data_IF_550423275060
#
_entry.id   IF_550423275060
#
_cell.length_a   1.000
_cell.length_b   1.000
_cell.length_c   1.000
_cell.angle_alpha   90.00
_cell.angle_beta   90.00
_cell.angle_gamma   90.00
#
_symmetry.space_group_name_H-M   'P 1'
#
loop_
_entity.id
_entity.type
_entity.pdbx_description
1 polymer ?
#
# COMPACT_ATOMS: atom_id res chain seq x y z
N UNK A 1 17.48 -1.19 -12.55
CA UNK A 1 16.32 -1.07 -13.19
C UNK A 1 16.22 0.01 -13.10
N UNK A 2 15.09 0.87 -14.21
CA UNK A 2 14.98 1.96 -14.27
C UNK A 2 13.47 2.61 -14.29
N UNK A 3 12.93 3.21 -13.41
CA UNK A 3 11.24 3.08 -13.74
C UNK A 3 10.84 4.26 -14.82
N UNK A 4 10.23 3.80 -15.65
CA UNK A 4 9.16 4.97 -16.20
C UNK A 4 8.64 5.59 -15.53
N UNK A 5 8.27 6.98 -15.80
CA UNK A 5 7.28 8.16 -14.98
C UNK A 5 5.78 7.40 -15.59
N UNK A 6 5.79 6.78 -16.65
CA UNK A 6 4.42 6.24 -17.62
C UNK A 6 4.22 4.72 -17.14
N UNK A 7 4.51 4.30 -15.84
CA UNK A 7 4.35 3.23 -15.15
C UNK A 7 3.11 2.84 -14.74
N UNK A 8 2.51 1.61 -15.09
CA UNK A 8 1.47 0.91 -15.03
C UNK A 8 1.00 -0.24 -14.16
N UNK A 9 0.25 -0.60 -13.52
CA UNK A 9 0.21 -2.15 -12.75
C UNK A 9 0.98 -3.35 -13.60
N UNK A 10 0.83 -3.55 -14.82
CA UNK A 10 0.96 -4.72 -15.59
C UNK A 10 2.79 -4.03 -15.74
N UNK A 11 2.81 -3.17 -16.00
CA UNK A 11 4.39 -2.93 -16.09
C UNK A 11 5.42 -3.15 -15.05
N UNK A 12 4.29 -2.82 -13.61
CA UNK A 12 4.89 -3.42 -12.24
C UNK A 12 5.22 -4.73 -12.54
N UNK A 13 4.25 -5.47 -12.53
CA UNK A 13 3.95 -7.21 -13.03
C UNK A 13 5.20 -7.28 -13.76
N UNK A 14 5.34 -6.55 -14.85
CA UNK A 14 6.67 -7.14 -15.72
C UNK A 14 7.73 -6.94 -15.18
N UNK A 15 7.77 -5.73 -14.66
CA UNK A 15 9.42 -5.78 -13.38
C UNK A 15 9.48 -6.56 -12.56
N UNK A 16 8.56 -6.73 -12.18
CA UNK A 16 8.74 -8.38 -11.16
C UNK A 16 8.94 -9.21 -11.61
N UNK A 17 8.29 -9.70 -12.96
CA UNK A 17 9.15 -10.91 -13.68
C UNK A 17 10.31 -11.37 -13.99
N UNK A 18 11.03 -9.78 -14.16
CA UNK A 18 12.47 -10.14 -14.51
C UNK A 18 13.41 -11.31 -13.65
N UNK A 19 13.79 -12.16 -13.82
CA UNK A 19 14.65 -13.09 -13.41
C UNK A 19 15.75 -12.55 -12.40
N UNK A 20 16.38 -12.06 -12.05
CA UNK A 20 17.34 -11.07 -11.92
C UNK A 20 16.54 -9.46 -11.65
N UNK A 21 16.36 -9.21 -10.22
CA UNK A 21 15.98 -8.24 -9.84
C UNK A 21 17.21 -7.52 -10.08
N UNK A 22 17.77 -6.36 -10.80
CA UNK A 22 18.71 -5.36 -10.65
C UNK A 22 19.23 -5.45 -9.57
N UNK A 23 20.63 -5.35 -9.06
CA UNK A 23 21.45 -4.21 -7.53
C UNK A 23 20.74 -3.28 -7.69
N UNK A 24 20.42 -1.77 -8.84
CA UNK A 24 20.35 -0.71 -8.64
C UNK A 24 18.80 -0.86 -9.65
N UNK A 25 18.10 0.11 -8.50
CA UNK A 25 16.58 0.63 -9.03
C UNK A 25 16.89 2.64 -9.33
N UNK A 26 16.01 2.83 -10.20
CA UNK A 26 16.36 3.88 -10.15
C UNK A 26 14.63 4.51 -10.24
N UNK A 27 13.85 5.25 -9.43
CA UNK A 27 12.78 5.96 -8.95
C UNK A 27 12.19 6.85 -9.36
N UNK A 28 11.53 7.04 -10.44
CA UNK A 28 10.73 8.63 -10.90
C UNK A 28 10.23 9.29 -9.76
N UNK A 29 10.86 10.55 -9.63
CA UNK A 29 10.23 11.72 -8.74
C UNK A 29 8.35 11.87 -8.11
N UNK A 30 7.85 11.67 -9.69
CA UNK A 30 6.91 11.25 -9.99
C UNK A 30 6.04 10.45 -11.07
N UNK A 31 4.71 9.96 -11.19
CA UNK A 31 4.43 8.98 -11.96
C UNK A 31 3.60 9.87 -13.22
N UNK A 32 3.25 9.67 -14.20
CA UNK A 32 2.49 10.13 -14.85
C UNK A 32 0.67 10.28 -14.39
N UNK A 33 -0.14 11.34 -14.50
CA UNK A 33 -1.55 11.53 -13.93
C UNK A 33 -1.32 11.73 -12.12
N UNK A 34 0.44 11.44 -11.66
CA UNK A 34 -0.37 11.30 -10.55
C UNK A 34 -0.06 10.14 -9.82
N UNK A 35 -0.36 8.90 -10.99
CA UNK A 35 -0.38 7.76 -10.01
C UNK A 35 -1.95 7.19 -10.11
N UNK A 36 -2.82 7.02 -10.82
CA UNK A 36 -4.03 6.52 -10.27
C UNK A 36 -4.20 4.83 -10.16
N UNK A 37 -5.03 4.71 -9.49
CA UNK A 37 -5.35 3.14 -9.04
C UNK A 37 -4.00 2.35 -8.37
N UNK A 38 -3.71 3.05 -6.96
CA UNK A 38 -2.81 2.27 -6.01
C UNK A 38 -1.61 2.09 -7.11
N UNK A 39 -1.12 2.84 -8.60
CA UNK A 39 0.09 2.63 -9.08
C UNK A 39 1.49 3.25 -7.80
N UNK A 40 1.49 4.24 -7.00
CA UNK A 40 2.12 3.92 -5.92
C UNK A 40 2.42 3.15 -4.67
N UNK A 41 1.46 2.60 -4.53
CA UNK A 41 1.22 1.33 -3.72
C UNK A 41 2.15 0.15 -4.37
N UNK A 42 1.79 -0.44 -5.47
CA UNK A 42 2.20 -1.08 -6.32
C UNK A 42 3.95 -0.73 -6.20
N UNK A 43 4.11 0.08 -6.78
CA UNK A 43 5.57 0.46 -7.20
C UNK A 43 6.14 0.32 -5.51
N UNK A 44 5.80 0.93 -4.63
CA UNK A 44 6.04 0.73 -3.14
C UNK A 44 6.32 -0.58 -3.02
N UNK A 45 5.51 -1.65 -3.25
CA UNK A 45 5.34 -3.33 -3.16
C UNK A 45 6.55 -3.92 -4.21
N UNK A 46 6.95 -2.95 -5.32
CA UNK A 46 8.06 -3.69 -6.11
C UNK A 46 9.48 -3.43 -5.23
N UNK A 47 9.58 -2.06 -4.90
CA UNK A 47 10.84 -1.39 -4.36
C UNK A 47 11.04 -2.83 -3.06
N UNK A 48 9.85 -2.60 -2.42
CA UNK A 48 9.90 -3.68 -0.72
C UNK A 48 10.43 -5.04 -1.31
N UNK A 49 10.11 -5.66 -2.54
CA UNK A 49 10.60 -6.96 -2.91
C UNK A 49 11.64 -6.69 -3.66
N UNK A 50 12.34 -5.64 -4.62
CA UNK A 50 13.63 -5.39 -4.74
C UNK A 50 14.49 -5.06 -3.14
N UNK A 51 14.36 -4.92 -2.38
CA UNK A 51 14.70 -4.22 -1.42
C UNK A 51 15.26 -5.80 -0.45
N UNK A 52 14.28 -6.54 -0.60
CA UNK A 52 14.71 -7.81 0.43
C UNK A 52 15.59 -9.00 -0.65
N UNK A 53 15.69 -8.73 -1.85
CA UNK A 53 16.55 -9.50 -2.85
C UNK A 53 17.54 -9.98 -2.05
N UNK A 54 18.47 -10.59 -2.74
CA UNK A 54 19.96 -11.18 -2.08
C UNK A 54 20.97 -9.73 -2.59
N UNK A 55 22.01 -9.89 -2.16
CA UNK A 55 22.93 -8.53 -2.43
C UNK A 55 23.08 -7.15 -2.57
N UNK A 56 23.65 -6.31 -2.72
CA UNK A 56 23.57 -4.99 -1.96
C UNK A 56 22.59 -4.49 -3.04
N UNK A 57 21.83 -3.48 -1.97
CA UNK A 57 20.65 -3.05 -3.52
C UNK A 57 20.97 -1.24 -2.89
N UNK A 58 21.41 -0.86 -4.64
CA UNK A 58 21.98 0.37 -4.21
C UNK A 58 20.82 1.46 -5.20
N UNK A 59 20.22 2.21 -4.60
CA UNK A 59 19.18 3.15 -4.99
C UNK A 59 19.84 4.20 -5.91
N UNK A 60 19.48 4.70 -7.20
CA UNK A 60 20.27 5.52 -8.05
C UNK A 60 19.61 6.66 -8.09
N UNK A 61 20.01 8.02 -7.77
CA UNK A 61 18.88 9.29 -8.35
C UNK A 61 19.34 9.38 -9.53
N UNK A 62 18.78 10.45 -9.69
CA UNK A 62 18.30 11.42 -11.15
C UNK A 62 19.28 12.86 -11.05
N UNK A 63 19.95 12.91 -10.25
CA UNK A 63 20.53 13.96 -9.90
C UNK A 63 22.32 14.13 -9.91
N UNK A 64 22.42 15.40 -9.76
CA UNK A 64 24.16 14.92 -9.76
C UNK A 64 24.31 15.31 -8.05
N UNK A 65 25.96 15.14 -7.86
CA UNK A 65 26.45 15.62 -6.12
C UNK A 65 25.44 16.85 -5.56
N UNK A 66 25.75 17.64 -6.46
CA UNK A 66 25.53 19.21 -5.63
C UNK A 66 23.79 19.08 -4.98
N UNK A 67 23.16 18.37 -6.02
CA UNK A 67 21.56 18.74 -5.95
C UNK A 67 21.24 17.27 -5.05
N UNK A 68 21.91 16.88 -4.61
CA UNK A 68 21.15 15.60 -3.89
C UNK A 68 20.41 15.52 -2.88
N UNK A 69 20.45 16.19 -2.25
CA UNK A 69 19.73 16.53 -0.85
C UNK A 69 18.30 16.95 -0.93
N UNK A 70 18.39 18.16 -1.99
CA UNK A 70 17.01 18.34 -2.57
C UNK A 70 16.23 17.13 -3.31
N UNK A 71 16.68 16.68 -4.06
CA UNK A 71 16.19 15.36 -4.48
C UNK A 71 15.86 14.46 -3.74
N UNK A 72 16.77 13.72 -2.78
CA UNK A 72 16.30 12.68 -1.46
C UNK A 72 15.13 13.63 -1.17
N UNK A 73 15.13 14.67 -0.55
CA UNK A 73 14.00 15.46 0.18
C UNK A 73 12.92 15.13 -0.65
N UNK A 74 12.67 15.04 -1.85
CA UNK A 74 11.65 15.43 -2.95
C UNK A 74 11.35 13.53 -3.11
N UNK A 75 12.25 12.97 -3.27
CA UNK A 75 11.96 11.35 -3.23
C UNK A 75 11.04 10.66 -2.41
N UNK A 76 12.11 10.80 -0.85
CA UNK A 76 11.38 10.50 0.16
C UNK A 76 10.06 10.49 0.56
N UNK A 77 9.29 11.73 0.13
CA UNK A 77 7.71 12.12 -0.14
C UNK A 77 6.91 11.55 -1.09
N UNK A 78 7.10 10.11 -1.85
CA UNK A 78 6.39 9.09 -2.22
C UNK A 78 6.66 7.84 -1.55
N UNK A 79 5.51 6.88 -1.19
CA UNK A 79 5.36 5.99 -0.67
C UNK A 79 6.97 4.74 -0.90
N UNK A 80 7.04 4.77 -2.47
CA UNK A 80 8.20 4.10 -3.06
C UNK A 80 9.30 4.41 -2.59
N UNK A 81 9.89 5.99 -3.02
CA UNK A 81 10.76 6.40 -2.60
C UNK A 81 10.95 6.74 -1.19
N UNK A 82 10.65 6.73 -0.49
CA UNK A 82 10.60 6.37 0.74
C UNK A 82 11.04 4.68 0.98
N UNK A 83 10.14 3.68 0.90
CA UNK A 83 10.67 2.61 0.89
C UNK A 83 11.98 2.46 0.60
N UNK A 84 12.75 2.91 -1.14
CA UNK A 84 13.92 2.85 -1.55
C UNK A 84 14.41 3.38 -0.31
N UNK A 85 14.53 4.37 -0.05
CA UNK A 85 15.60 5.47 1.17
C UNK A 85 15.89 4.43 1.79
N UNK A 86 14.63 3.76 2.81
CA UNK A 86 14.61 3.19 3.56
C UNK A 86 15.46 1.92 3.72
N UNK A 87 15.41 0.97 2.88
CA UNK A 87 15.40 -0.49 2.89
C UNK A 87 16.90 -0.57 1.96
N UNK A 88 17.08 0.75 0.90
CA UNK A 88 17.81 0.26 -0.01
C UNK A 88 19.68 -0.30 0.91
N UNK A 89 20.66 -0.61 0.37
CA UNK A 89 21.78 -0.85 1.18
C UNK A 89 22.87 0.77 0.93
N UNK A 90 22.43 0.92 -0.18
CA UNK A 90 23.17 1.98 -0.40
C UNK A 90 23.01 2.98 -1.44
N UNK A 91 22.79 4.46 -1.64
CA UNK A 91 22.34 5.57 -2.51
C UNK A 91 23.66 6.12 -3.45
N UNK A 92 23.78 6.02 -4.65
CA UNK A 92 24.36 6.89 -5.33
C UNK A 92 23.83 7.88 -6.23
N UNK A 93 24.87 8.51 -6.98
CA UNK A 93 24.26 10.08 -7.50
C UNK A 93 24.07 9.36 -9.00
N UNK A 94 23.73 10.06 -9.84
CA UNK A 94 23.36 9.89 -11.38
C UNK A 94 25.14 9.64 -11.94
N UNK A 95 25.89 10.24 -11.44
CA UNK A 95 27.00 9.65 -11.56
C UNK A 95 27.74 9.02 -10.93
N UNK A 96 27.40 8.19 -10.17
CA UNK A 96 27.67 7.01 -9.53
C UNK A 96 28.51 7.38 -8.56
N UNK A 97 28.33 8.29 -7.63
CA UNK A 97 28.78 9.07 -6.69
C UNK A 97 27.99 8.70 -5.32
N UNK A 98 28.87 7.46 -3.90
CA UNK A 98 28.12 6.89 -3.15
C UNK A 98 27.63 8.30 -2.71
N UNK A 99 26.81 8.33 -0.99
CA UNK A 99 25.97 9.20 -0.71
C UNK A 99 25.82 8.33 0.69
N UNK A 100 26.15 8.95 2.13
CA UNK A 100 26.40 8.59 3.10
C UNK A 100 24.65 7.87 3.10
N UNK A 101 24.53 6.88 3.42
CA UNK A 101 22.86 6.54 3.62
C UNK A 101 22.50 7.40 5.19
N UNK A 102 23.05 7.76 5.81
CA UNK A 102 22.39 8.64 7.10
C UNK A 102 22.33 9.84 6.91
N UNK A 103 23.09 10.54 5.62
CA UNK A 103 22.96 11.91 5.35
C UNK A 103 21.71 11.86 4.47
N UNK A 104 21.70 11.19 3.37
CA UNK A 104 20.30 10.99 2.74
C UNK A 104 19.19 10.53 3.77
N UNK A 105 18.71 10.15 4.89
CA UNK A 105 18.06 9.57 6.01
C UNK A 105 17.91 11.05 6.30
N UNK A 106 18.67 11.91 6.89
CA UNK A 106 18.77 13.13 7.73
C UNK A 106 18.28 13.91 7.07
N UNK A 107 18.29 14.10 5.79
CA UNK A 107 16.96 14.93 4.72
C UNK A 107 15.38 14.68 4.89
N UNK A 108 15.13 13.56 5.39
CA UNK A 108 13.79 13.00 5.90
C UNK A 108 13.64 13.59 6.98
N UNK A 109 14.32 13.42 7.99
CA UNK A 109 14.06 14.34 9.18
C UNK A 109 12.65 14.71 9.60
N UNK A 110 12.37 16.00 8.99
CA UNK A 110 11.21 16.78 9.20
C UNK A 110 9.93 16.17 8.69
N UNK A 111 9.82 15.06 7.92
CA UNK A 111 8.75 14.37 7.51
C UNK A 111 8.62 13.35 8.28
N UNK A 112 9.91 12.62 8.54
CA UNK A 112 9.74 11.38 10.07
C UNK A 112 8.92 11.83 11.22
N UNK A 113 9.25 13.23 11.41
CA UNK A 113 8.59 13.82 12.93
C UNK A 113 7.04 14.32 12.10
N UNK A 114 6.84 14.86 11.21
CA UNK A 114 5.19 15.17 10.57
C UNK A 114 4.93 13.38 11.38
N UNK A 115 5.14 12.47 10.40
CA UNK A 115 4.59 10.94 10.48
C UNK A 115 4.04 10.87 11.63
N UNK A 116 5.45 11.05 12.63
CA UNK A 116 5.38 10.25 13.67
C UNK A 116 4.60 11.27 14.65
N UNK A 117 4.44 12.91 14.77
CA UNK A 117 2.97 13.51 15.24
C UNK A 117 2.07 13.13 14.93
N UNK A 118 1.91 13.19 13.67
CA UNK A 118 0.26 12.79 12.89
C UNK A 118 0.12 14.19 12.00
N UNK A 119 1.18 15.25 11.77
CA UNK A 119 0.91 16.56 11.04
C UNK A 119 0.75 16.09 9.54
N UNK A 120 -0.45 15.44 9.43
CA UNK A 120 -0.87 14.87 8.04
C UNK A 120 -0.88 15.80 6.83
N UNK A 121 -0.81 17.22 6.35
CA UNK A 121 -0.17 18.27 5.88
C UNK A 121 1.28 18.32 5.33
N UNK A 122 2.15 17.71 6.22
CA UNK A 122 3.48 17.79 6.16
C UNK A 122 3.98 16.36 5.68
N UNK A 123 3.15 15.22 5.52
CA UNK A 123 3.58 13.88 4.90
C UNK A 123 2.89 14.20 3.75
N UNK A 124 2.79 15.06 2.80
CA UNK A 124 2.32 15.01 1.23
C UNK A 124 3.04 14.50 0.27
N UNK A 125 3.08 14.22 -0.69
CA UNK A 125 4.08 14.36 -2.17
C UNK A 125 4.14 15.36 -2.59
N UNK A 126 3.42 16.19 -2.34
CA UNK A 126 2.96 17.63 -2.63
C UNK A 126 2.80 19.19 -1.92
N UNK A 127 3.91 20.05 -2.35
CA UNK A 127 4.10 21.28 -1.53
C UNK A 127 2.58 21.96 -1.70
N UNK A 128 1.69 22.48 -1.35
CA UNK A 128 0.87 23.52 -1.92
C UNK A 128 -0.55 23.42 -0.38
N UNK A 129 -1.63 24.42 -0.92
CA UNK A 129 -2.50 24.80 0.20
C UNK A 129 -3.15 23.56 0.26
N UNK A 130 -3.76 22.69 -0.62
CA UNK A 130 -4.83 21.17 -0.82
C UNK A 130 -3.98 19.80 -1.45
N UNK A 131 -2.90 19.22 -0.19
CA UNK A 131 -2.43 17.72 -0.51
C UNK A 131 -3.35 16.73 -1.28
N UNK A 132 -2.98 16.53 -2.28
CA UNK A 132 -3.52 15.11 -3.01
C UNK A 132 -3.48 13.97 -2.73
N UNK A 133 -2.17 13.94 -1.70
CA UNK A 133 -1.79 12.48 -1.27
C UNK A 133 -1.22 12.72 0.25
N UNK A 134 -1.66 11.87 1.06
CA UNK A 134 -1.09 11.98 2.30
C UNK A 134 -0.36 10.08 2.95
N UNK A 135 0.95 10.41 3.22
CA UNK A 135 1.57 9.19 3.19
C UNK A 135 1.98 9.03 5.08
N UNK A 136 1.23 8.43 5.93
CA UNK A 136 1.68 7.54 6.86
C UNK A 136 2.71 6.44 6.79
N UNK A 137 3.73 5.99 7.12
CA UNK A 137 4.64 4.58 7.64
C UNK A 137 5.25 4.59 8.66
N UNK A 138 5.19 3.54 9.44
CA UNK A 138 6.05 2.93 10.12
C UNK A 138 6.88 2.69 10.02
N UNK A 139 8.48 2.45 10.54
CA UNK A 139 9.39 2.16 9.88
C UNK A 139 10.17 0.84 11.20
N UNK A 140 10.29 -0.34 10.87
CA UNK A 140 10.91 -1.56 11.37
C UNK A 140 11.99 -0.88 12.23
N UNK A 141 12.18 -1.33 13.47
CA UNK A 141 13.48 -0.79 14.24
C UNK A 141 13.89 -0.22 14.04
N UNK A 142 13.19 1.64 13.79
CA UNK A 142 13.76 2.85 14.08
C UNK A 142 13.20 3.36 15.35
N UNK A 143 13.87 4.35 15.52
CA UNK A 143 13.74 5.04 17.35
C UNK A 143 11.93 5.53 17.08
N UNK A 144 11.19 5.68 16.21
CA UNK A 144 10.21 6.47 15.93
C UNK A 144 9.29 5.53 14.97
N UNK A 145 9.50 4.17 15.52
CA UNK A 145 8.82 3.05 14.47
C UNK A 145 7.51 3.01 14.67
N UNK A 146 6.35 3.17 15.87
CA UNK A 146 5.13 3.30 16.40
C UNK A 146 4.95 4.82 16.69
N UNK A 147 4.36 5.50 15.20
CA UNK A 147 4.11 6.67 15.05
C UNK A 147 2.50 6.96 15.52
N UNK A 148 2.24 8.01 15.71
CA UNK A 148 1.22 8.63 17.02
C UNK A 148 -0.34 8.21 16.25
N UNK A 149 -0.07 8.46 14.78
CA UNK A 149 -1.07 8.07 14.08
C UNK A 149 -2.17 6.51 14.62
N UNK A 150 -1.09 5.96 14.46
CA UNK A 150 -1.59 4.24 14.05
C UNK A 150 -1.46 3.66 15.63
N UNK A 151 -0.78 4.41 16.50
CA UNK A 151 -0.39 3.42 17.86
C UNK A 151 -0.71 4.56 19.32
N UNK A 152 -1.11 4.13 20.15
CA UNK A 152 -1.02 4.58 21.41
C UNK A 152 -0.44 3.80 22.68
N UNK A 153 -0.64 3.89 23.56
CA UNK A 153 0.13 3.38 25.24
C UNK A 153 1.27 3.44 25.03
N UNK A 154 1.93 2.14 25.99
CA UNK A 154 3.00 2.18 26.67
C UNK A 154 3.85 1.25 26.02
N UNK A 155 4.55 0.51 26.66
CA UNK A 155 5.89 -0.46 25.88
C UNK A 155 5.63 -1.72 26.34
N UNK A 156 5.18 -2.51 25.51
CA UNK A 156 4.81 -2.43 23.92
C UNK A 156 3.66 -1.38 23.75
N UNK A 157 3.67 -1.03 22.69
CA UNK A 157 2.38 0.13 22.06
C UNK A 157 1.41 -0.99 21.52
N UNK A 158 -0.17 -0.20 21.10
CA UNK A 158 -0.85 -1.06 20.78
C UNK A 158 -1.80 -0.19 19.72
N UNK A 159 -2.20 -0.84 18.67
CA UNK A 159 -2.98 0.02 17.42
C UNK A 159 -4.23 0.48 18.27
N UNK A 160 -4.37 1.70 17.34
CA UNK A 160 -5.18 2.20 17.40
C UNK A 160 -6.76 1.76 17.61
N UNK A 161 -8.02 2.04 18.36
CA UNK A 161 -9.14 1.70 17.41
C UNK A 161 -9.47 2.41 16.16
N UNK A 162 -10.56 1.68 15.82
CA UNK A 162 -11.12 2.06 14.58
C UNK A 162 -11.88 3.56 14.39
N UNK A 163 -12.05 4.36 15.49
CA UNK A 163 -12.44 5.61 15.38
C UNK A 163 -11.37 6.30 15.10
N UNK A 164 -9.93 6.06 15.46
CA UNK A 164 -9.13 6.82 15.55
C UNK A 164 -8.40 7.06 13.72
N UNK A 165 -8.83 6.05 13.36
CA UNK A 165 -8.60 5.62 11.93
C UNK A 165 -9.37 6.95 11.20
N UNK A 166 -10.89 6.78 11.66
CA UNK A 166 -11.59 7.93 10.59
C UNK A 166 -11.32 8.73 10.93
N UNK A 167 -10.62 9.15 12.04
CA UNK A 167 -10.68 10.49 12.58
C UNK A 167 -9.61 10.68 11.41
N UNK A 168 -8.28 10.25 11.19
CA UNK A 168 -7.24 10.76 10.16
C UNK A 168 -8.02 10.82 8.83
N UNK A 169 -8.77 9.93 8.20
CA UNK A 169 -9.61 10.15 7.40
C UNK A 169 -9.89 11.69 6.98
N UNK A 170 -10.97 11.94 8.09
CA UNK A 170 -11.78 13.49 8.14
C UNK A 170 -10.52 14.09 8.25
N UNK A 171 -9.58 14.29 8.83
CA UNK A 171 -8.74 15.00 8.85
C UNK A 171 -8.38 15.35 7.59
N UNK A 172 -7.75 14.30 6.75
CA UNK A 172 -6.78 13.89 5.39
C UNK A 172 -8.08 14.70 4.38
N UNK A 173 -9.33 14.45 4.79
CA UNK A 173 -10.40 14.29 3.37
C UNK A 173 -10.43 15.88 3.29
N UNK A 174 -10.52 16.50 4.62
CA UNK A 174 -10.83 18.17 4.90
C UNK A 174 -9.25 18.62 4.41
N UNK A 175 -8.54 18.09 4.11
CA UNK A 175 -6.96 18.82 3.63
C UNK A 175 -7.04 19.33 2.27
N UNK A 176 -7.57 17.53 1.67
CA UNK A 176 -8.13 17.45 0.52
C UNK A 176 -9.07 18.00 -0.75
N UNK A 177 -10.05 17.82 -0.23
CA UNK A 177 -11.35 18.50 -0.37
C UNK A 177 -12.37 19.85 -0.64
N UNK A 178 -13.09 20.11 -0.97
CA UNK A 178 -13.88 21.17 -0.62
C UNK A 178 -14.60 20.71 -0.22
N UNK A 179 -15.70 21.99 0.95
CA UNK A 179 -16.99 21.66 1.77
C UNK A 179 -17.75 20.64 0.76
N UNK A 180 -18.31 21.03 -0.31
CA UNK A 180 -19.49 20.63 -0.95
C UNK A 180 -19.02 18.90 -0.97
N UNK A 181 -17.58 18.42 -1.59
CA UNK A 181 -17.25 17.15 -1.94
C UNK A 181 -17.17 16.33 -0.30
N UNK A 182 -16.86 17.07 0.27
CA UNK A 182 -16.86 15.91 1.69
C UNK A 182 -17.84 15.79 2.63
N UNK A 183 -19.40 16.33 1.75
CA UNK A 183 -20.56 15.73 2.29
C UNK A 183 -21.00 14.41 1.50
N UNK A 184 -20.17 13.97 0.69
CA UNK A 184 -20.56 12.79 0.31
C UNK A 184 -20.05 11.35 1.23
N UNK A 185 -18.79 11.84 1.45
CA UNK A 185 -17.99 10.83 1.94
C UNK A 185 -18.58 10.80 3.69
N UNK A 186 -18.75 12.12 4.37
CA UNK A 186 -19.38 11.79 5.59
C UNK A 186 -20.14 11.62 5.79
N UNK A 187 -21.55 10.99 5.07
CA UNK A 187 -22.50 10.95 5.35
C UNK A 187 -22.95 8.98 5.40
N UNK A 188 -21.91 8.26 5.39
CA UNK A 188 -22.10 7.18 5.50
C UNK A 188 -21.06 6.19 5.55
N UNK A 189 -19.55 7.11 5.27
CA UNK A 189 -18.65 5.90 4.01
C UNK A 189 -17.12 6.25 5.74
N UNK A 190 -17.65 7.18 6.31
CA UNK A 190 -15.97 7.29 7.41
C UNK A 190 -15.80 6.16 7.95
N UNK A 191 -17.08 5.83 8.83
CA UNK A 191 -16.79 4.91 10.04
C UNK A 191 -16.30 3.38 9.06
N UNK A 192 -16.95 2.97 8.27
CA UNK A 192 -16.84 2.13 7.43
C UNK A 192 -15.51 1.73 6.66
N UNK A 193 -14.62 3.00 6.41
CA UNK A 193 -13.44 3.25 6.26
C UNK A 193 -12.34 2.91 7.21
N UNK A 194 -13.07 3.30 8.52
CA UNK A 194 -12.18 3.72 9.99
C UNK A 194 -12.04 1.96 10.30
N UNK A 195 -12.82 1.33 10.02
CA UNK A 195 -12.37 0.18 10.42
C UNK A 195 -12.05 -1.02 9.49
N UNK A 196 -11.72 -0.33 8.10
CA UNK A 196 -11.21 -1.42 7.12
C UNK A 196 -9.60 -0.74 7.05
N UNK A 197 -9.58 0.31 7.85
CA UNK A 197 -7.91 0.70 7.70
C UNK A 197 -7.84 -0.07 9.17
N UNK A 198 -8.21 0.09 10.06
CA UNK A 198 -8.05 -0.76 11.40
C UNK A 198 -7.30 -2.23 11.70
N UNK A 199 -8.13 -2.77 10.60
CA UNK A 199 -8.20 -4.66 10.61
C UNK A 199 -6.87 -4.59 9.67
N UNK A 200 -6.71 -3.40 8.59
CA UNK A 200 -5.64 -3.84 7.51
C UNK A 200 -4.54 -3.68 8.44
N UNK A 201 -4.34 -2.28 9.23
CA UNK A 201 -3.01 -1.85 10.15
C UNK A 201 -2.59 -2.85 11.42
N UNK A 202 -3.84 -3.43 12.17
CA UNK A 202 -3.59 -4.20 12.79
C UNK A 202 -3.04 -5.52 12.07
N UNK A 203 -3.59 -6.14 11.03
CA UNK A 203 -3.16 -7.22 10.47
C UNK A 203 -1.74 -7.22 9.67
N UNK A 204 -1.50 -5.99 9.01
CA UNK A 204 0.51 -5.80 9.30
C UNK A 204 1.34 -5.69 10.35
N UNK A 205 0.72 -5.02 11.30
CA UNK A 205 1.18 -4.98 12.78
C UNK A 205 1.73 -6.23 13.35
N UNK A 206 0.43 -7.38 13.22
CA UNK A 206 0.70 -8.58 13.81
C UNK A 206 1.83 -9.55 12.76
N UNK A 207 1.57 -9.08 11.41
CA UNK A 207 2.14 -10.25 10.54
C UNK A 207 3.26 -9.63 10.05
N UNK A 208 3.90 -8.78 9.64
CA UNK A 208 4.22 -8.35 8.58
C UNK A 208 5.82 -7.56 9.48
N UNK A 209 6.13 -7.66 11.21
CA UNK A 209 7.11 -6.91 11.61
C UNK A 209 7.95 -8.05 11.91
N UNK A 210 8.09 -9.16 11.75
CA UNK A 210 8.78 -10.15 12.00
C UNK A 210 8.87 -11.50 10.30
N UNK A 211 10.34 -11.79 10.32
CA UNK A 211 10.45 -12.83 9.25
C UNK A 211 9.23 -14.25 9.48
N UNK A 212 9.95 -15.41 8.78
CA UNK A 212 9.24 -15.86 9.22
C UNK A 212 9.22 -17.04 10.33
N UNK A 213 10.55 -17.06 10.55
CA UNK A 213 11.48 -17.54 11.59
C UNK A 213 11.02 -16.92 12.91
N UNK A 214 10.57 -15.62 12.79
CA UNK A 214 10.51 -15.03 13.85
C UNK A 214 11.33 -13.55 14.62
N UNK A 215 12.26 -13.43 13.93
CA UNK A 215 13.05 -12.40 13.90
C UNK A 215 12.36 -11.15 13.13
N UNK A 216 12.51 -10.01 14.11
CA UNK A 216 12.21 -9.10 13.55
C UNK A 216 13.11 -8.02 12.61
N UNK A 217 12.13 -7.70 11.62
CA UNK A 217 12.81 -7.54 10.54
C UNK A 217 13.89 -5.76 11.06
N UNK A 218 14.85 -6.07 10.96
CA UNK A 218 15.74 -4.56 10.33
C UNK A 218 15.68 -3.15 9.94
N UNK A 219 15.05 -3.97 8.77
CA UNK A 219 14.40 -2.42 7.92
C UNK A 219 12.97 -3.28 7.31
N UNK A 220 11.81 -2.64 7.66
CA UNK A 220 10.74 -2.58 7.15
C UNK A 220 9.83 -1.98 7.19
N UNK A 221 8.87 -1.51 6.48
CA UNK A 221 7.54 -0.76 6.14
C UNK A 221 6.28 -1.17 6.67
N UNK A 222 5.31 -0.63 7.37
CA UNK A 222 3.50 -0.71 7.66
C UNK A 222 2.99 0.57 7.23
N UNK A 223 2.09 0.67 6.07
CA UNK A 223 1.70 2.53 6.36
C UNK A 223 0.43 2.12 5.36
N UNK A 224 0.07 3.63 5.57
CA UNK A 224 -1.45 3.88 4.90
C UNK A 224 -1.06 5.00 3.84
N UNK A 225 -1.23 4.90 2.63
CA UNK A 225 -1.47 5.98 1.93
C UNK A 225 -2.80 6.75 1.73
N UNK A 226 -3.36 7.86 1.68
CA UNK A 226 -4.64 8.27 1.19
C UNK A 226 -4.75 9.28 0.53
N UNK A 227 -5.04 9.04 -0.94
CA UNK A 227 -4.95 9.75 -2.17
C UNK A 227 -6.12 10.32 -2.27
N UNK A 228 -6.42 11.37 -2.86
CA UNK A 228 -7.28 12.01 -3.55
C UNK A 228 -7.29 12.24 -5.31
N UNK A 229 -7.99 11.54 -6.21
CA UNK A 229 -7.79 11.54 -7.33
C UNK A 229 -9.23 11.93 -7.91
N UNK A 230 -9.37 13.19 -8.93
CA UNK A 230 -10.46 13.69 -10.13
C UNK A 230 -9.83 12.63 -11.35
N UNK A 231 -10.80 11.72 -11.84
CA UNK A 231 -10.51 11.14 -12.96
C UNK A 231 -11.23 11.63 -14.21
N UNK A 232 -11.17 11.65 -15.24
CA UNK A 232 -11.90 12.55 -17.06
C UNK A 232 -12.12 11.37 -17.42
N UNK A 233 -13.48 11.68 -17.69
CA UNK A 233 -14.06 10.18 -18.56
C UNK A 233 -13.33 9.96 -19.62
N UNK A 234 -12.34 10.89 -20.39
CA UNK A 234 -11.65 11.03 -21.75
C UNK A 234 -10.34 9.95 -20.97
N UNK A 235 -10.00 9.73 -20.16
CA UNK A 235 -9.16 9.09 -19.85
C UNK A 235 -9.34 7.81 -19.41
N UNK A 236 -10.45 7.32 -18.77
CA UNK A 236 -10.90 5.72 -19.25
C UNK A 236 -10.14 4.30 -20.09
N UNK A 237 -10.91 5.01 -21.64
CA UNK A 237 -10.71 4.21 -22.15
C UNK A 237 -8.74 3.94 -23.06
N UNK A 238 -8.09 5.78 -22.78
CA UNK A 238 -6.58 4.87 -22.76
C UNK A 238 -5.69 4.76 -22.12
N UNK A 239 -6.59 4.38 -20.79
CA UNK A 239 -5.53 3.95 -19.82
C UNK A 239 -6.03 2.82 -19.11
N UNK A 240 -6.76 2.30 -18.94
CA UNK A 240 -7.96 1.03 -18.00
C UNK A 240 -7.63 -0.01 -19.25
N UNK A 241 -7.24 -0.30 -20.11
CA UNK A 241 -7.50 -1.36 -20.56
C UNK A 241 -7.24 -2.92 -20.83
N UNK A 242 -7.10 -3.86 -20.80
CA UNK A 242 -6.54 -5.41 -20.58
C UNK A 242 -6.99 -5.78 -18.95
N UNK A 243 -6.04 -5.83 -18.32
CA UNK A 243 -6.12 -6.38 -17.25
C UNK A 243 -7.10 -5.83 -16.07
N UNK A 244 -6.95 -4.25 -16.18
CA UNK A 244 -8.03 -2.99 -15.95
C UNK A 244 -9.58 -3.29 -16.24
N UNK A 245 -9.50 -3.97 -16.69
CA UNK A 245 -11.33 -3.55 -17.48
C UNK A 245 -12.46 -3.61 -15.71
N UNK A 246 -11.89 -4.75 -15.28
CA UNK A 246 -12.79 -4.23 -14.23
C UNK A 246 -12.80 -3.06 -13.63
N UNK A 247 -11.70 -2.72 -13.06
CA UNK A 247 -11.30 -1.04 -12.81
C UNK A 247 -11.74 -0.45 -13.49
N UNK A 248 -11.76 -0.01 -14.91
CA UNK A 248 -12.52 0.80 -15.64
C UNK A 248 -13.99 0.71 -15.93
N UNK A 249 -14.67 -0.38 -16.23
CA UNK A 249 -16.25 -0.83 -16.02
C UNK A 249 -16.68 -0.29 -14.09
N UNK A 250 -15.82 -0.12 -13.05
CA UNK A 250 -16.43 0.69 -12.09
C UNK A 250 -16.53 2.01 -12.06
N UNK A 251 -15.53 2.56 -12.74
CA UNK A 251 -15.45 4.09 -13.00
C UNK A 251 -16.56 4.43 -13.52
N UNK A 252 -16.52 3.57 -14.96
CA UNK A 252 -17.63 3.84 -16.12
C UNK A 252 -19.32 3.73 -14.76
N UNK A 253 -19.42 3.05 -14.21
CA UNK A 253 -20.19 2.43 -13.79
C UNK A 253 -21.05 3.83 -12.56
N UNK A 254 -20.06 4.53 -11.99
CA UNK A 254 -20.03 5.65 -11.21
C UNK A 254 -20.05 6.92 -11.27
N UNK A 255 -19.58 7.26 -13.31
CA UNK A 255 -19.63 8.31 -14.06
C UNK A 255 -21.71 8.50 -14.25
N UNK A 256 -22.28 8.46 -13.32
CA UNK A 256 -23.38 8.68 -14.36
C UNK A 256 -24.11 10.04 -14.42
N UNK A 257 -23.47 11.30 -14.46
CA UNK A 257 -24.19 12.58 -14.19
C UNK A 257 -22.82 13.42 -14.32
N UNK A 258 -21.96 13.48 -15.00
CA UNK A 258 -20.81 13.76 -15.25
C UNK A 258 -19.32 13.41 -16.20
N UNK A 259 -19.03 13.98 -16.63
CA UNK A 259 -17.00 13.81 -16.90
C UNK A 259 -16.42 13.62 -16.22
N UNK A 260 -16.72 13.53 -15.01
CA UNK A 260 -15.76 13.71 -14.00
C UNK A 260 -16.41 12.89 -12.78
N UNK A 261 -15.34 12.09 -12.12
CA UNK A 261 -15.28 10.75 -10.70
C UNK A 261 -14.40 11.49 -9.90
N UNK A 262 -15.00 11.37 -8.63
CA UNK A 262 -13.71 12.42 -7.46
C UNK A 262 -13.98 10.71 -6.86
N UNK A 263 -12.39 10.46 -6.54
CA UNK A 263 -12.10 9.44 -5.97
C UNK A 263 -11.18 8.94 -4.75
N UNK A 264 -11.92 8.47 -3.55
CA UNK A 264 -10.65 8.56 -2.92
C UNK A 264 -9.81 6.98 -2.77
N UNK A 265 -8.66 7.41 -2.67
CA UNK A 265 -8.16 5.87 -2.41
C UNK A 265 -7.40 5.87 -1.18
N UNK A 266 -7.12 4.81 -0.95
CA UNK A 266 -6.86 4.29 0.56
C UNK A 266 -5.96 2.87 0.48
N UNK A 267 -4.83 3.10 0.22
CA UNK A 267 -3.59 2.17 0.26
C UNK A 267 -3.29 1.44 1.76
N UNK A 268 -3.28 0.05 2.13
CA UNK A 268 -2.52 -0.04 3.08
C UNK A 268 -1.40 -1.09 2.95
N UNK A 269 0.14 -1.03 3.12
CA UNK A 269 1.31 -1.65 2.69
C UNK A 269 2.00 -2.32 3.61
N UNK A 270 2.14 -3.40 3.51
CA UNK A 270 3.26 -3.88 4.11
C UNK A 270 4.76 -4.49 3.80
N UNK A 271 5.20 -4.69 4.20
CA UNK A 271 7.08 -5.79 4.06
C UNK A 271 7.09 -7.20 4.48
N UNK A 272 5.89 -7.56 5.06
CA UNK A 272 6.01 -8.49 5.65
C UNK A 272 6.16 -9.77 4.35
N UNK A 273 5.86 -11.28 4.96
CA UNK A 273 6.27 -11.96 4.13
C UNK A 273 5.08 -12.47 3.38
N UNK A 274 3.85 -11.35 3.05
CA UNK A 274 2.32 -11.82 2.81
C UNK A 274 1.74 -12.93 3.32
N UNK A 275 0.39 -13.29 2.73
CA UNK A 275 -0.50 -13.71 3.64
C UNK A 275 -0.77 -14.99 3.83
N UNK A 276 -0.52 -15.87 2.27
CA UNK A 276 -0.86 -16.92 2.53
C UNK A 276 0.65 -18.00 2.95
N UNK A 277 1.68 -17.17 2.60
CA UNK A 277 3.09 -17.83 2.91
C UNK A 277 3.49 -17.80 4.55
N UNK A 278 2.40 -16.84 5.47
CA UNK A 278 2.80 -16.27 6.92
C UNK A 278 1.44 -17.50 7.37
N UNK A 279 0.18 -17.56 6.71
CA UNK A 279 -0.89 -18.45 7.04
C UNK A 279 -0.28 -20.52 7.01
N UNK A 280 0.13 -20.42 6.01
CA UNK A 280 0.64 -21.94 5.68
C UNK A 280 1.47 -22.08 6.90
N UNK A 281 2.67 -21.22 6.48
CA UNK A 281 4.04 -21.63 7.73
C UNK A 281 3.07 -21.98 9.22
N UNK A 282 2.14 -21.32 9.84
CA UNK A 282 1.80 -21.38 10.96
C UNK A 282 0.43 -22.63 10.94
N UNK A 283 0.11 -22.90 9.89
CA UNK A 283 -1.03 -23.69 9.88
C UNK A 283 -0.59 -25.30 9.75
N UNK A 284 0.81 -25.21 9.03
CA UNK A 284 1.43 -26.51 9.18
C UNK A 284 2.49 -26.39 10.07
N UNK A 285 3.15 -25.89 10.96
CA UNK A 285 4.01 -25.79 11.94
C UNK A 285 5.43 -26.00 11.24
N UNK A 286 5.47 -25.33 9.72
CA UNK A 286 6.86 -25.51 9.14
C UNK A 286 6.85 -24.29 8.52
N UNK A 287 8.05 -23.71 8.09
CA UNK A 287 8.66 -22.09 7.47
C UNK A 287 8.09 -22.86 5.55
N UNK A 288 7.54 -22.26 5.25
CA UNK A 288 7.95 -22.48 3.60
C UNK A 288 7.93 -20.93 3.49
N UNK A 289 9.58 -21.31 2.70
CA UNK A 289 10.94 -20.02 2.29
C UNK A 289 10.00 -19.68 1.07
N UNK A 290 9.78 -20.73 0.57
CA UNK A 290 9.73 -20.65 -1.34
C UNK A 290 7.99 -20.82 -1.56
N UNK A 291 7.39 -20.10 -2.12
CA UNK A 291 6.26 -20.00 -2.41
C UNK A 291 5.60 -21.12 -4.03
N UNK A 292 6.95 -21.27 -4.44
CA UNK A 292 6.90 -22.64 -5.68
C UNK A 292 6.51 -24.28 -5.95
N UNK A 293 7.23 -23.76 -4.07
CA UNK A 293 6.76 -25.42 -2.98
C UNK A 293 4.99 -25.27 -3.11
N UNK A 294 4.52 -24.46 -3.21
CA UNK A 294 3.05 -24.13 -3.36
C UNK A 294 2.22 -24.36 -4.12
N UNK A 295 1.28 -24.79 -4.21
CA UNK A 295 0.33 -24.51 -5.70
C UNK A 295 -0.09 -23.40 -5.78
N UNK A 296 -0.50 -22.82 -6.70
CA UNK A 296 -1.54 -21.12 -6.89
C UNK A 296 -2.76 -21.72 -6.28
N UNK A 297 -3.61 -22.40 -6.87
CA UNK A 297 -5.02 -23.09 -5.83
C UNK A 297 -4.73 -22.75 -4.54
N UNK A 298 -3.62 -23.76 -3.94
CA UNK A 298 -3.24 -24.13 -2.23
C UNK A 298 -3.29 -22.19 -1.77
N UNK A 299 -2.35 -21.29 -2.60
CA UNK A 299 -2.32 -19.55 -1.78
C UNK A 299 -3.26 -19.09 -1.85
N UNK A 300 -4.35 -19.22 -2.75
CA UNK A 300 -5.72 -18.80 -3.04
C UNK A 300 -6.24 -19.47 -1.59
N UNK A 301 -6.40 -20.73 -1.79
CA UNK A 301 -7.22 -20.98 -0.76
C UNK A 301 -6.58 -20.55 0.69
N UNK A 302 -5.30 -20.49 0.81
CA UNK A 302 -4.84 -20.06 2.01
C UNK A 302 -4.84 -18.43 2.22
N UNK A 303 -4.46 -17.83 1.37
CA UNK A 303 -5.56 -15.86 1.49
C UNK A 303 -7.03 -15.95 1.58
N UNK A 304 -7.99 -16.46 0.75
CA UNK A 304 -8.76 -16.88 0.84
C UNK A 304 -9.71 -17.30 2.99
N UNK A 305 -8.73 -18.02 3.26
CA UNK A 305 -9.36 -18.48 4.80
C UNK A 305 -8.76 -17.30 5.29
N UNK A 306 -8.15 -16.40 4.96
CA UNK A 306 -7.82 -14.83 6.20
C UNK A 306 -8.89 -14.37 5.83
N UNK A 307 -10.13 -14.41 4.94
CA UNK A 307 -11.17 -13.51 4.77
C UNK A 307 -12.50 -14.19 5.80
N UNK A 308 -11.81 -15.61 6.16
CA UNK A 308 -12.78 -16.50 6.55
C UNK A 308 -13.53 -15.92 8.24
N UNK A 309 -14.45 -16.37 8.54
CA UNK A 309 -15.34 -16.27 10.11
C UNK A 309 -14.24 -16.73 10.87
N UNK A 310 -13.58 -16.54 11.96
CA UNK A 310 -13.07 -17.37 12.83
C UNK A 310 -12.02 -18.02 12.47
N UNK A 311 -10.73 -17.72 11.40
CA UNK A 311 -10.08 -18.28 11.53
C UNK A 311 -9.09 -17.28 11.46
N UNK A 312 -8.10 -17.55 12.68
CA UNK A 312 -6.68 -17.02 12.65
C UNK A 312 -5.68 -17.89 13.28
N UNK A 313 -4.47 -17.34 13.19
CA UNK A 313 -2.94 -17.79 14.07
C UNK A 313 -2.79 -17.79 15.37
N UNK A 314 -4.19 -17.20 16.46
CA UNK A 314 -4.53 -17.39 17.91
C UNK A 314 -5.45 -18.56 18.45
N UNK A 315 -5.07 -18.64 19.28
CA UNK A 315 -6.08 -19.57 20.04
C UNK A 315 -7.11 -19.30 21.16
N UNK A 316 -7.07 -17.92 20.59
CA UNK A 316 -8.25 -17.27 21.41
C UNK A 316 -9.60 -16.96 20.66
N UNK A 317 -10.50 -17.08 21.53
CA UNK A 317 -11.82 -17.17 20.98
C UNK A 317 -12.53 -15.94 19.94
N UNK A 318 -12.13 -14.90 20.61
CA UNK A 318 -12.52 -13.22 19.73
C UNK A 318 -11.59 -13.47 18.75
N UNK A 319 -10.93 -14.25 17.90
CA UNK A 319 -9.89 -13.69 17.09
C UNK A 319 -10.77 -14.24 15.63
N UNK A 320 -10.36 -13.67 14.68
CA UNK A 320 -10.60 -14.26 13.22
C UNK A 320 -11.99 -13.73 12.37
N UNK A 321 -12.36 -12.48 13.24
CA UNK A 321 -13.14 -11.36 12.44
C UNK A 321 -13.28 -10.62 11.88
N UNK A 322 -11.54 -10.26 11.79
CA UNK A 322 -11.39 -8.27 11.66
C UNK A 322 -11.39 -8.20 9.56
N UNK A 323 -10.82 -9.45 8.88
CA UNK A 323 -10.85 -9.50 7.30
C UNK A 323 -12.28 -9.26 7.09
N UNK A 324 -13.14 -10.15 7.88
CA UNK A 324 -14.57 -10.47 7.79
C UNK A 324 -14.90 -9.26 7.68
N UNK A 325 -14.70 -8.30 8.93
CA UNK A 325 -15.84 -7.32 9.34
C UNK A 325 -15.18 -5.82 8.21
N UNK A 326 -13.88 -6.37 7.36
CA UNK A 326 -13.22 -5.38 6.92
C UNK A 326 -14.26 -5.32 5.22
N UNK A 327 -14.55 -6.61 4.53
CA UNK A 327 -14.54 -7.12 3.52
C UNK A 327 -16.74 -6.61 3.63
N UNK A 328 -17.29 -6.72 4.94
CA UNK A 328 -18.61 -6.14 5.02
C UNK A 328 -18.51 -4.24 4.92
N UNK A 329 -17.70 -3.72 5.35
CA UNK A 329 -17.54 -2.63 5.32
C UNK A 329 -17.24 -1.81 3.66
N UNK A 330 -16.31 -2.67 3.19
CA UNK A 330 -15.69 -2.49 1.64
C UNK A 330 -17.17 -2.85 1.37
N UNK A 331 -18.27 -3.65 1.34
CA UNK A 331 -19.69 -3.60 0.45
C UNK A 331 -20.24 -2.61 0.61
N UNK A 332 -20.52 -1.81 1.90
CA UNK A 332 -21.30 -0.60 2.40
C UNK A 332 -20.58 0.51 1.90
N UNK A 333 -19.70 0.63 1.56
CA UNK A 333 -18.36 1.06 0.42
C UNK A 333 -18.93 1.45 -0.95
N UNK A 334 -19.22 0.90 -0.73
CA UNK A 334 -19.44 -0.11 -2.68
C UNK A 334 -18.03 0.47 -3.23
N UNK A 335 -16.52 -0.37 -2.72
CA UNK A 335 -15.45 -0.09 -3.34
C UNK A 335 -15.33 -0.45 -4.18
N UNK A 336 -14.20 -0.44 -5.37
CA UNK A 336 -13.42 -1.02 -5.63
C UNK A 336 -12.78 -1.59 -4.84
N UNK A 337 -11.59 -3.20 -4.76
CA UNK A 337 -10.65 -3.01 -4.28
C UNK A 337 -9.92 -4.02 -5.10
N UNK A 338 -7.86 -3.69 -4.72
CA UNK A 338 -6.66 -4.92 -5.52
C UNK A 338 -6.24 -5.11 -3.88
N UNK A 339 -5.80 -6.46 -4.51
CA UNK A 339 -5.56 -7.18 -2.98
C UNK A 339 -4.12 -7.88 -4.41
N UNK A 340 -2.72 -7.41 -3.35
CA UNK A 340 -1.51 -8.17 -4.33
C UNK A 340 -0.78 -8.47 -2.84
N UNK A 341 -0.33 -9.70 -3.07
CA UNK A 341 0.39 -10.98 -1.97
C UNK A 341 1.11 -12.26 -2.72
N UNK A 342 2.25 -12.29 -2.27
CA UNK A 342 2.49 -13.70 -3.01
C UNK A 342 2.97 -13.74 -4.48
N UNK A 343 1.88 -14.39 -5.09
CA UNK A 343 1.85 -14.84 -6.58
C UNK A 343 0.51 -14.14 -7.04
N UNK A 344 -0.24 -13.57 -5.91
CA UNK A 344 -1.28 -13.48 -6.63
C UNK A 344 -1.66 -12.05 -6.48
N UNK A 345 -2.40 -11.90 -6.98
CA UNK A 345 -3.08 -9.97 -7.51
C UNK A 345 -4.67 -10.53 -7.68
N UNK A 346 -5.25 -9.97 -6.82
CA UNK A 346 -6.90 -10.38 -6.81
C UNK A 346 -7.63 -8.99 -6.80
N UNK A 347 -8.78 -8.84 -7.71
CA UNK A 347 -9.92 -7.62 -7.53
C UNK A 347 -11.08 -8.27 -7.29
N UNK A 348 -11.46 -7.25 -6.49
CA UNK A 348 -12.95 -6.67 -6.69
C UNK A 348 -13.85 -5.83 -6.49
N UNK A 349 -14.94 -5.73 -7.02
CA UNK A 349 -15.58 -4.68 -7.38
C UNK A 349 -17.13 -5.13 -6.30
N UNK A 350 -17.42 -3.87 -5.25
CA UNK A 350 -18.75 -4.36 -4.20
C UNK A 350 -19.76 -3.64 -4.48
N UNK A 351 -21.13 -4.03 -4.60
CA UNK A 351 -22.05 -3.03 -4.87
C UNK A 351 -23.00 -2.99 -3.97
N UNK A 352 -23.05 -3.01 -2.48
CA UNK A 352 -23.36 -2.60 -1.67
C UNK A 352 -25.18 -3.50 -1.12
N UNK A 353 -24.90 -4.63 -2.08
CA UNK A 353 -26.16 -5.59 -2.00
C UNK A 353 -25.55 -6.60 -0.73
N UNK A 354 -26.52 -7.23 -0.16
CA UNK A 354 -26.03 -8.24 1.11
C UNK A 354 -25.62 -9.68 0.44
N UNK A 355 -25.97 -9.84 -0.60
CA UNK A 355 -25.43 -11.39 -1.15
C UNK A 355 -24.29 -10.68 -1.92
N UNK A 356 -23.62 -9.91 -2.20
CA UNK A 356 -22.03 -9.49 -2.35
C UNK A 356 -21.52 -9.07 -1.69
N UNK A 357 -21.71 -9.33 -0.29
CA UNK A 357 -20.94 -8.88 1.10
C UNK A 357 -20.23 -9.91 1.09
N UNK A 358 -19.76 -11.04 0.47
CA UNK A 358 -18.53 -12.09 0.84
C UNK A 358 -17.28 -11.85 -0.15
N UNK A 359 -15.98 -12.26 -0.08
CA UNK A 359 -15.01 -11.48 -0.84
C UNK A 359 -15.02 -12.60 -1.41
N UNK A 360 -15.18 -12.76 -2.93
CA UNK A 360 -14.87 -13.51 -3.95
C UNK A 360 -14.32 -12.68 -4.92
N UNK A 361 -13.24 -12.56 -5.22
CA UNK A 361 -12.51 -11.94 -5.82
C UNK A 361 -12.07 -12.80 -7.12
N UNK A 362 -11.78 -11.83 -8.38
CA UNK A 362 -11.08 -12.16 -9.53
C UNK A 362 -10.09 -11.84 -9.77
N UNK A 363 -9.20 -12.73 -10.20
CA UNK A 363 -7.75 -12.55 -10.54
C UNK A 363 -7.75 -11.66 -11.20
N UNK A 364 -6.22 -10.40 -10.93
CA UNK A 364 -6.07 -9.46 -11.64
C UNK A 364 -5.67 -9.79 -13.37
N UNK A 365 -5.07 -10.72 -13.92
CA UNK A 365 -4.72 -11.26 -15.10
C UNK A 365 -4.96 -12.69 -14.99
N UNK A 366 -5.78 -13.04 -15.97
CA UNK A 366 -6.73 -14.01 -16.39
C UNK A 366 -5.92 -15.53 -15.99
N UNK A 367 -4.85 -15.41 -16.38
CA UNK A 367 -4.08 -16.88 -16.24
C UNK A 367 -3.63 -16.61 -14.86
N UNK A 368 -3.73 -15.82 -13.85
CA UNK A 368 -3.69 -16.00 -12.30
C UNK A 368 -2.30 -16.11 -11.99
N UNK A 369 -0.97 -16.41 -12.42
CA UNK A 369 -0.03 -16.52 -12.23
C UNK A 369 0.97 -14.90 -12.47
N UNK A 370 1.42 -14.53 -11.50
CA UNK A 370 2.79 -13.79 -11.01
C UNK A 370 3.89 -14.02 -10.66
N UNK A 371 5.01 -13.26 -10.41
CA UNK A 371 6.26 -13.20 -9.60
C UNK A 371 5.60 -12.93 -7.97
N UNK A 372 6.59 -13.67 -7.24
CA UNK A 372 5.90 -13.77 -6.04
C UNK A 372 6.67 -12.29 -5.68
N UNK A 373 6.02 -11.64 -4.57
CA UNK A 373 5.96 -10.73 -4.56
C UNK A 373 6.12 -10.31 -2.77
N UNK A 374 7.05 -9.80 -2.01
CA UNK A 374 6.91 -9.60 -1.08
C UNK A 374 5.93 -8.47 0.14
N UNK A 375 5.55 -8.77 1.40
CA UNK A 375 4.63 -7.33 1.42
C UNK A 375 3.11 -8.11 1.18
N UNK A 376 2.26 -7.57 1.77
CA UNK A 376 0.63 -7.24 1.30
C UNK A 376 0.68 -5.56 1.18
N UNK A 377 -0.12 -5.62 -0.23
CA UNK A 377 -0.80 -4.11 -0.54
C UNK A 377 -2.11 -4.49 -0.73
N UNK A 378 -3.30 -3.68 -0.33
CA UNK A 378 -4.79 -3.15 -0.53
C UNK A 378 -4.69 -2.15 -0.98
N UNK A 379 -5.54 -2.18 -2.05
CA UNK A 379 -5.55 -0.84 -2.36
C UNK A 379 -6.71 -0.53 -2.95
N UNK A 380 -7.97 0.33 -1.91
CA UNK A 380 -9.11 0.57 -1.71
C UNK A 380 -9.67 2.09 -2.93
N UNK A 381 -10.44 1.89 -4.08
CA UNK A 381 -11.03 3.02 -4.45
C UNK A 381 -12.36 3.35 -4.07
N UNK A 382 -12.90 4.59 -3.59
CA UNK A 382 -14.71 4.80 -3.16
C UNK A 382 -14.64 6.30 -3.84
N UNK A 383 -15.56 6.13 -4.82
CA UNK A 383 -16.57 7.41 -5.32
C UNK A 383 -17.14 8.04 -4.23
N UNK A 384 -16.49 9.35 -4.33
CA UNK A 384 -17.06 10.55 -3.64
C UNK A 384 -17.66 11.51 -3.97
N UNK A 385 -18.43 11.65 -4.43
CA UNK A 385 -19.09 12.39 -6.34
C UNK A 385 -20.45 12.19 -5.22
#
# INVERSE_FOLDING_TARGET
MIIQKSVTIDSIEELLATESMHDSVRIPLNTSYGGIFGIEAALTQLIITWAKGEGEKVLHLHCDEDEWASHVATLGRSSAGLAGLVMCTKVDTKSHIEIEKSDALLTLLPMIQAMYDGVLKETSNTRGARPTVINLFSVSSARREYIKPFYAGGVPPTVHPSDAFAGIIDKASTLMQTKADRRALMKHGLASLGNVIFELILNADQHATTSLDGEKYKKGLRGLTIKYTKVQRSQLKDKFTGSAATFERFLANNMTQGDTLDLLEVSVIDSGPGMARRWLSHKHGRIINDLTTVTIEEELAATMECFEKHVTSKDDEVSGMGLHRATKAMNDLRAFVRLRTGRLSLQQTFSGKPQTAKFAPKPWKADGKLSAVEGTVFTICIPVN
#
